data_IF_018740067818
#
_entry.id   IF_018740067818
#
_cell.length_a   1.000
_cell.length_b   1.000
_cell.length_c   1.000
_cell.angle_alpha   90.00
_cell.angle_beta   90.00
_cell.angle_gamma   90.00
#
_symmetry.space_group_name_H-M   'P 1'
#
loop_
_entity.id
_entity.type
_entity.pdbx_description
1 polymer ?
#
# COMPACT_ATOMS: atom_id res chain seq x y z
N UNK A 1 14.35 -7.03 -7.86
CA UNK A 1 14.85 -5.61 -7.17
C UNK A 1 14.30 -5.35 -6.30
N UNK A 2 13.35 -4.87 -6.04
CA UNK A 2 12.56 -3.95 -5.41
C UNK A 2 12.46 -4.81 -3.60
N UNK A 3 12.45 -6.13 -3.88
CA UNK A 3 12.21 -7.14 -2.39
C UNK A 3 13.67 -6.68 -1.67
N UNK A 4 14.95 -6.43 -2.10
CA UNK A 4 16.02 -6.41 -1.08
C UNK A 4 15.97 -5.10 -1.01
N UNK A 5 15.54 -4.18 -1.90
CA UNK A 5 15.43 -2.21 -1.12
C UNK A 5 14.79 -2.26 0.19
N UNK A 6 15.21 -1.19 0.82
CA UNK A 6 15.19 -1.05 2.65
C UNK A 6 14.82 0.59 2.51
N UNK A 7 12.93 0.39 2.45
CA UNK A 7 12.42 1.59 2.59
C UNK A 7 12.68 2.83 3.54
N UNK A 8 13.62 2.50 4.60
CA UNK A 8 13.89 3.70 5.43
C UNK A 8 15.02 4.48 4.67
N UNK A 9 15.70 3.96 4.12
CA UNK A 9 16.72 4.78 2.88
C UNK A 9 16.48 5.86 2.18
N UNK A 10 15.15 5.44 2.22
CA UNK A 10 14.04 6.79 0.91
C UNK A 10 13.48 7.07 1.70
N UNK A 11 12.70 6.61 2.60
CA UNK A 11 11.15 7.06 2.96
C UNK A 11 11.85 8.01 4.19
N UNK A 12 11.06 9.30 4.77
CA UNK A 12 11.28 9.55 6.33
C UNK A 12 9.90 8.95 6.68
N UNK A 13 9.65 8.38 7.83
CA UNK A 13 9.18 7.79 8.76
C UNK A 13 8.59 8.74 9.76
N UNK A 14 7.84 8.34 10.71
CA UNK A 14 7.36 8.81 12.24
C UNK A 14 8.48 8.94 12.99
N UNK A 15 9.01 7.75 13.17
CA UNK A 15 10.33 7.05 14.03
C UNK A 15 11.58 8.06 13.99
N UNK A 16 11.84 8.94 12.62
CA UNK A 16 12.74 9.75 12.44
C UNK A 16 12.52 11.31 12.72
N UNK A 17 11.33 11.61 13.10
CA UNK A 17 10.97 12.50 13.41
C UNK A 17 10.53 12.92 15.27
N UNK A 18 10.08 11.63 15.40
CA UNK A 18 9.54 11.72 16.88
C UNK A 18 9.65 9.95 17.45
N UNK A 19 10.16 10.06 18.91
CA UNK A 19 10.66 8.93 19.28
C UNK A 19 9.40 8.82 20.20
N UNK A 20 7.79 9.29 20.22
CA UNK A 20 7.22 8.94 21.08
C UNK A 20 6.02 8.52 20.27
N UNK A 21 5.48 7.36 20.44
CA UNK A 21 4.30 7.12 20.27
C UNK A 21 3.18 7.81 19.66
N UNK A 22 2.72 7.98 18.58
CA UNK A 22 1.32 9.04 18.76
C UNK A 22 0.19 8.10 18.64
N UNK A 23 -1.22 8.74 19.03
CA UNK A 23 -2.18 7.84 19.05
C UNK A 23 -2.85 7.22 18.06
N UNK A 24 -2.69 6.72 17.52
CA UNK A 24 -3.25 6.11 15.87
C UNK A 24 -2.59 6.29 14.73
N UNK A 25 -0.62 6.88 14.94
CA UNK A 25 0.14 6.87 14.19
C UNK A 25 1.20 5.50 14.29
N UNK A 26 1.49 5.53 14.08
CA UNK A 26 2.70 3.91 13.55
C UNK A 26 3.95 4.61 13.74
N UNK A 27 4.87 4.54 14.45
CA UNK A 27 6.07 4.57 14.17
C UNK A 27 6.80 4.50 12.47
N UNK A 28 7.06 3.44 12.23
CA UNK A 28 6.97 3.02 10.79
C UNK A 28 6.34 3.50 9.76
N UNK A 29 5.09 4.35 10.27
CA UNK A 29 4.54 5.14 9.16
C UNK A 29 4.78 5.85 8.48
N UNK A 30 5.05 6.21 6.96
CA UNK A 30 5.91 7.02 6.13
C UNK A 30 5.60 8.50 6.63
N UNK A 31 6.19 9.44 6.91
CA UNK A 31 5.92 10.79 6.96
C UNK A 31 5.78 11.63 5.41
N UNK A 32 6.72 10.83 4.90
CA UNK A 32 7.21 11.57 3.54
C UNK A 32 7.72 10.34 2.68
N UNK A 33 7.56 10.45 1.54
CA UNK A 33 7.53 9.52 0.46
C UNK A 33 9.34 10.02 -0.16
N UNK A 34 9.95 9.31 -0.41
CA UNK A 34 11.43 9.66 -0.24
C UNK A 34 12.05 11.01 0.12
N UNK A 35 11.41 10.84 1.28
CA UNK A 35 12.07 12.30 2.26
C UNK A 35 13.39 11.96 2.63
N UNK A 36 14.03 11.11 2.85
CA UNK A 36 15.62 10.37 2.88
C UNK A 36 16.07 10.47 1.76
N UNK A 37 15.68 10.52 0.19
CA UNK A 37 16.64 10.12 -0.93
C UNK A 37 17.74 10.43 -0.88
N UNK A 38 18.87 9.97 -1.14
CA UNK A 38 20.02 10.56 -1.09
C UNK A 38 20.66 9.88 -2.28
N UNK A 39 22.09 10.27 -2.73
CA UNK A 39 22.49 9.48 -3.83
C UNK A 39 23.29 8.98 -3.42
N UNK A 40 23.46 8.22 -2.23
CA UNK A 40 23.77 7.09 -1.46
C UNK A 40 22.97 6.05 -1.67
N UNK A 41 21.73 6.42 -2.13
CA UNK A 41 20.56 5.24 -1.80
C UNK A 41 20.35 4.13 -3.00
N UNK A 42 20.57 2.75 -2.94
CA UNK A 42 20.86 2.29 -4.17
C UNK A 42 19.36 1.79 -5.29
N UNK A 43 20.14 1.24 -5.91
CA UNK A 43 18.40 1.00 -7.22
C UNK A 43 17.74 0.47 -6.52
N UNK A 44 17.69 -0.15 -5.74
CA UNK A 44 17.04 -1.61 -4.32
C UNK A 44 16.25 -0.66 -4.15
N UNK A 45 16.58 0.27 -3.10
CA UNK A 45 15.87 1.04 -2.46
C UNK A 45 14.80 1.98 -3.06
N UNK A 46 15.22 2.44 -4.18
CA UNK A 46 14.40 3.43 -4.92
C UNK A 46 13.44 3.01 -5.78
N UNK A 47 13.33 1.37 -6.11
CA UNK A 47 12.49 0.75 -6.62
C UNK A 47 11.41 0.46 -5.69
N UNK A 48 12.42 0.19 -3.95
CA UNK A 48 11.30 -0.46 -3.51
C UNK A 48 10.13 1.09 -3.13
N UNK A 49 11.22 2.00 -2.49
CA UNK A 49 10.08 3.65 -2.46
C UNK A 49 9.32 3.68 -3.36
N UNK A 50 9.52 3.56 -5.06
CA UNK A 50 8.34 3.11 -5.76
C UNK A 50 7.16 2.87 -5.79
N UNK A 51 7.71 1.46 -5.27
CA UNK A 51 6.14 0.24 -5.09
C UNK A 51 5.57 0.96 -4.27
N UNK A 52 6.10 1.67 -2.49
CA UNK A 52 5.91 2.22 -1.50
C UNK A 52 4.58 3.20 -1.90
N UNK A 53 5.15 3.68 -2.58
CA UNK A 53 4.52 5.13 -2.51
C UNK A 53 3.02 4.76 -3.48
N UNK A 54 3.03 4.32 -4.84
CA UNK A 54 2.41 3.87 -5.76
C UNK A 54 0.98 3.00 -4.72
N UNK A 55 1.42 1.90 -4.00
CA UNK A 55 0.84 1.28 -3.34
C UNK A 55 0.29 1.61 -2.03
N UNK A 56 0.37 2.97 -1.52
CA UNK A 56 -0.01 3.63 -0.07
C UNK A 56 -1.03 4.93 -1.17
N UNK A 57 -0.34 5.08 -2.21
CA UNK A 57 -1.43 5.95 -3.34
C UNK A 57 -2.88 5.38 -3.20
N UNK A 58 -2.74 4.26 -4.14
CA UNK A 58 -3.70 3.16 -4.22
C UNK A 58 -4.87 3.19 -2.72
N UNK A 59 -4.11 2.72 -2.06
CA UNK A 59 -4.79 2.56 -0.79
C UNK A 59 -5.44 3.85 0.07
N UNK A 60 -4.55 5.00 -0.18
CA UNK A 60 -5.27 6.06 0.24
C UNK A 60 -6.54 6.72 -0.46
N UNK A 61 -6.52 6.31 -1.63
CA UNK A 61 -7.03 7.22 -2.46
C UNK A 61 -8.47 6.26 -2.52
N UNK A 62 -8.41 5.09 -2.27
CA UNK A 62 -9.73 4.61 -1.94
C UNK A 62 -10.74 4.38 -0.59
N UNK A 63 -9.52 4.93 0.49
CA UNK A 63 -10.26 5.39 1.72
C UNK A 63 -10.76 6.81 1.60
N UNK A 64 -10.13 7.51 0.88
CA UNK A 64 -10.68 8.92 0.60
C UNK A 64 -11.87 8.71 -0.06
N UNK A 65 -12.00 8.46 -1.21
CA UNK A 65 -13.24 7.93 -1.77
C UNK A 65 -14.48 7.60 -1.29
N UNK A 66 -14.49 6.68 -0.09
CA UNK A 66 -15.49 5.93 0.70
C UNK A 66 -15.50 6.83 1.78
N UNK A 67 -14.83 7.83 2.42
CA UNK A 67 -15.47 8.49 3.40
C UNK A 67 -16.49 8.86 3.76
N UNK A 68 -16.98 9.25 3.23
CA UNK A 68 -18.72 9.58 3.32
C UNK A 68 -19.88 8.86 3.22
N UNK A 69 -19.50 7.02 2.55
CA UNK A 69 -20.14 6.66 2.54
C UNK A 69 -19.61 5.16 3.78
N UNK A 70 -19.34 5.68 4.85
CA UNK A 70 -19.28 4.46 5.79
C UNK A 70 -18.27 2.82 5.78
N UNK A 71 -17.85 2.96 4.23
CA UNK A 71 -17.42 1.66 3.85
C UNK A 71 -15.68 1.36 4.31
N UNK A 72 -15.83 0.39 4.80
CA UNK A 72 -14.52 -0.32 5.25
C UNK A 72 -13.92 -1.18 5.07
N UNK A 73 -14.30 -2.13 3.98
CA UNK A 73 -13.88 -3.06 3.27
C UNK A 73 -13.75 -2.64 1.80
N UNK A 74 -12.36 -2.71 1.55
CA UNK A 74 -11.53 -3.13 0.03
C UNK A 74 -10.87 -4.31 -0.31
N UNK A 75 -11.81 -4.26 -1.51
CA UNK A 75 -11.18 -5.54 -2.53
C UNK A 75 -10.02 -4.75 -3.14
N UNK A 76 -8.95 -5.57 -3.76
CA UNK A 76 -8.09 -5.45 -4.07
C UNK A 76 -7.58 -6.26 -5.34
N UNK A 77 -7.80 -5.88 -6.54
CA UNK A 77 -7.86 -6.90 -7.93
C UNK A 77 -6.66 -6.26 -8.77
N UNK A 78 -6.12 -7.38 -9.88
CA UNK A 78 -4.71 -6.65 -10.29
C UNK A 78 -4.03 -7.27 -10.43
N UNK A 79 -2.76 -7.03 -11.61
CA UNK A 79 -1.72 -7.36 -11.24
C UNK A 79 -0.41 -7.28 -9.95
N UNK A 80 -0.57 -6.22 -9.52
CA UNK A 80 -0.19 -5.23 -8.45
C UNK A 80 -0.05 -5.87 -7.22
N UNK A 81 -1.72 -6.68 -6.65
CA UNK A 81 -1.40 -7.69 -5.31
C UNK A 81 -0.59 -9.09 -5.79
N UNK A 82 0.02 -9.21 -6.56
CA UNK A 82 0.76 -10.14 -6.80
C UNK A 82 2.31 -9.51 -6.15
N UNK A 83 2.47 -8.71 -6.08
CA UNK A 83 3.43 -7.95 -5.00
C UNK A 83 4.03 -8.06 -3.36
N UNK A 84 4.86 -8.80 -2.97
CA UNK A 84 5.17 -8.68 -1.65
C UNK A 84 4.86 -7.84 -0.80
N UNK A 85 5.27 -6.59 -0.88
CA UNK A 85 4.89 -5.58 -0.37
C UNK A 85 3.21 -4.96 0.54
N UNK A 86 2.40 -5.75 -1.03
CA UNK A 86 1.13 -5.52 -0.56
C UNK A 86 0.91 -6.12 1.21
N UNK A 87 1.65 -7.06 1.21
CA UNK A 87 1.53 -7.66 2.88
C UNK A 87 2.17 -6.95 3.87
N UNK A 88 3.12 -6.13 3.88
CA UNK A 88 3.73 -4.98 4.36
C UNK A 88 2.76 -4.06 4.66
N UNK A 89 2.83 -3.27 3.93
CA UNK A 89 1.59 -1.56 3.35
C UNK A 89 0.76 -1.93 3.86
N UNK A 90 -0.64 -2.68 3.11
CA UNK A 90 -1.79 -2.85 3.35
C UNK A 90 -2.24 -2.75 4.99
N UNK A 91 -1.60 -3.75 5.78
CA UNK A 91 -1.64 -3.68 7.17
C UNK A 91 -1.73 -2.58 7.94
N UNK A 92 -0.33 -2.13 7.77
CA UNK A 92 0.34 -0.81 8.29
C UNK A 92 -1.25 0.19 8.14
N UNK A 93 -1.57 0.28 6.98
CA UNK A 93 -2.82 1.19 6.55
C UNK A 93 -4.32 0.87 7.17
N UNK A 94 -4.43 -0.51 7.47
CA UNK A 94 -5.61 -1.34 8.13
C UNK A 94 -5.82 -0.28 9.73
N UNK A 95 -5.09 -0.37 10.22
CA UNK A 95 -4.47 0.02 11.30
C UNK A 95 -4.73 1.30 12.04
N UNK A 96 -4.30 2.17 11.02
CA UNK A 96 -4.13 3.21 10.63
C UNK A 96 -5.70 3.89 10.61
N UNK A 97 -6.27 3.59 9.48
CA UNK A 97 -7.55 3.75 8.99
C UNK A 97 -8.99 3.26 9.52
N UNK A 98 -8.95 2.13 10.31
CA UNK A 98 -9.59 1.38 10.49
C UNK A 98 -10.26 0.76 9.77
N UNK A 99 -9.62 0.29 8.86
CA UNK A 99 -10.86 -0.58 7.53
C UNK A 99 -9.67 -1.97 7.23
N UNK A 100 -10.23 -2.31 6.19
CA UNK A 100 -9.70 -3.77 5.78
C UNK A 100 -9.40 -3.74 4.22
N UNK A 101 -8.34 -4.52 4.05
CA UNK A 101 -8.28 -4.56 2.16
C UNK A 101 -7.99 -6.14 2.28
N UNK A 102 -8.53 -7.05 1.60
CA UNK A 102 -9.11 -7.64 0.98
C UNK A 102 -8.68 -8.55 -0.31
N UNK A 103 -7.40 -8.86 -0.72
CA UNK A 103 -6.65 -9.42 -1.75
C UNK A 103 -7.09 -11.08 -2.25
N UNK A 104 -8.29 -11.22 -2.49
CA UNK A 104 -8.63 -12.93 -3.15
C UNK A 104 -7.97 -13.36 -3.58
N UNK A 105 -7.61 -14.79 -3.61
CA UNK A 105 -7.55 -15.84 -4.53
C UNK A 105 -7.37 -15.29 -6.16
N UNK A 106 -6.34 -15.58 -6.82
CA UNK A 106 -6.67 -15.44 -7.86
C UNK A 106 -6.71 -13.88 -8.30
N UNK A 107 -6.53 -12.88 -7.54
CA UNK A 107 -6.89 -11.23 -7.48
C UNK A 107 -6.56 -10.78 -9.11
N UNK A 108 -5.67 -11.35 -10.01
CA UNK A 108 -4.90 -10.68 -10.84
C UNK A 108 -5.92 -11.11 -12.35
N UNK A 109 -6.97 -11.93 -12.21
CA UNK A 109 -7.21 -12.77 -12.93
C UNK A 109 -9.22 -12.53 -12.87
N UNK A 110 -9.30 -12.14 -11.62
CA UNK A 110 -10.86 -11.35 -11.52
C UNK A 110 -11.54 -10.45 -11.86
N UNK A 111 -10.94 -9.24 -12.79
CA UNK A 111 -11.43 -8.71 -13.80
C UNK A 111 -12.02 -9.81 -15.12
N UNK A 112 -11.18 -10.64 -15.85
CA UNK A 112 -11.54 -10.88 -16.85
C UNK A 112 -12.39 -12.67 -16.42
N UNK A 113 -12.45 -12.49 -15.24
CA UNK A 113 -13.53 -13.65 -14.66
C UNK A 113 -15.17 -13.00 -14.63
N UNK A 114 -15.14 -11.80 -14.16
CA UNK A 114 -16.35 -10.92 -13.64
C UNK A 114 -16.64 -10.48 -15.22
N UNK A 115 -16.00 -10.35 -16.46
CA UNK A 115 -16.46 -10.38 -17.64
C UNK A 115 -16.73 -11.57 -17.97
N UNK A 116 -16.39 -12.77 -18.00
CA UNK A 116 -16.46 -13.89 -18.38
C UNK A 116 -17.86 -14.25 -17.95
N UNK A 117 -18.59 -14.33 -16.73
CA UNK A 117 -19.35 -14.41 -16.07
C UNK A 117 -20.56 -13.39 -16.69
N UNK A 118 -20.09 -12.02 -16.68
CA UNK A 118 -21.02 -11.10 -16.80
C UNK A 118 -21.78 -11.56 -18.50
N UNK A 119 -20.78 -12.12 -19.18
CA UNK A 119 -21.05 -12.64 -20.51
C UNK A 119 -22.31 -14.11 -20.47
N UNK A 120 -22.00 -15.28 -19.49
CA UNK A 120 -22.57 -16.06 -19.35
C UNK A 120 -24.10 -16.08 -18.40
N UNK A 121 -23.96 -14.97 -17.87
CA UNK A 121 -25.30 -14.74 -17.49
C UNK A 121 -26.39 -14.07 -17.80
N UNK A 122 -26.36 -13.26 -18.97
CA UNK A 122 -27.53 -12.83 -19.95
C UNK A 122 -28.03 -14.04 -20.70
#
# INVERSE_FOLDING_TARGET
MAEKGVIENIDLQIKDICNTPLPGLPLDATASTFGKASSNASMEDVAAGIIHMVLQSIGQSVILAALNSHIKDFVLIGNLTKMPQCKEIFPVMEKMYQCHFWIPEYAEYRTALGAALAYTYK
#
